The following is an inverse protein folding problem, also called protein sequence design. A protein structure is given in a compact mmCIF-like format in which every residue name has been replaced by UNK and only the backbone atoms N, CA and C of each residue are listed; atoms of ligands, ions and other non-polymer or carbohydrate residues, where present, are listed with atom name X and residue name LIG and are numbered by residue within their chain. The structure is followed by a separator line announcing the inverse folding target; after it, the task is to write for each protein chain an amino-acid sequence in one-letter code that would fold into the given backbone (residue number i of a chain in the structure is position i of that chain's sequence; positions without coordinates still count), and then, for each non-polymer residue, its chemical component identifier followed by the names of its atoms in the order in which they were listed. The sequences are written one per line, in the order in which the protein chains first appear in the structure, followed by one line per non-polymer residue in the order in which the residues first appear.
data_IF_848597045531
#
_entry.id   IF_848597045531
#
_cell.length_a   1.000
_cell.length_b   1.000
_cell.length_c   1.000
_cell.angle_alpha   90.00
_cell.angle_beta   90.00
_cell.angle_gamma   90.00
#
_symmetry.space_group_name_H-M   'P 1'
#
loop_
_entity.id
_entity.type
_entity.pdbx_description
1 polymer ?
#
# COMPACT_ATOMS: atom_id res chain seq x y z
N UNK A 1 -11.70 -28.86 9.29
CA UNK A 1 -12.59 -28.03 9.10
C UNK A 1 -11.93 -26.51 8.44
N UNK A 2 -11.32 -26.57 7.39
CA UNK A 2 -10.31 -25.18 7.55
C UNK A 2 -11.26 -24.18 7.17
N UNK A 3 -11.50 -23.17 7.94
CA UNK A 3 -12.43 -22.04 7.71
C UNK A 3 -12.15 -21.49 6.45
N UNK A 4 -13.26 -21.42 5.67
CA UNK A 4 -12.98 -20.93 4.06
C UNK A 4 -12.05 -18.92 4.17
N UNK A 5 -12.83 -18.94 5.07
CA UNK A 5 -12.13 -17.14 5.61
C UNK A 5 -10.72 -16.98 5.59
N UNK A 6 -10.39 -18.20 6.70
CA UNK A 6 -9.13 -18.61 6.86
C UNK A 6 -7.72 -18.52 5.86
N UNK A 7 -8.31 -19.33 4.66
CA UNK A 7 -7.55 -19.98 3.86
C UNK A 7 -7.88 -19.23 2.67
N UNK A 8 -8.87 -18.15 2.61
CA UNK A 8 -8.74 -16.97 1.70
C UNK A 8 -7.70 -15.82 2.01
N UNK A 9 -7.40 -15.86 3.42
CA UNK A 9 -6.64 -14.88 3.77
C UNK A 9 -5.44 -14.96 3.69
N UNK A 10 -4.92 -16.39 4.12
CA UNK A 10 -3.55 -17.09 3.53
C UNK A 10 -3.31 -16.54 2.39
N UNK A 11 -4.09 -17.26 1.69
CA UNK A 11 -3.85 -17.19 -0.22
C UNK A 11 -3.73 -15.39 -0.33
N UNK A 12 -4.66 -14.77 0.08
CA UNK A 12 -3.91 -13.05 -0.93
C UNK A 12 -2.74 -12.97 -0.03
N UNK A 13 -2.56 -13.24 1.59
CA UNK A 13 -1.45 -12.61 2.28
C UNK A 13 -0.13 -12.96 1.47
N UNK A 14 0.07 -14.64 0.88
CA UNK A 14 0.93 -15.20 -0.15
C UNK A 14 1.14 -14.81 -0.89
N UNK A 15 -0.05 -13.96 -2.38
CA UNK A 15 -0.34 -13.76 -3.37
C UNK A 15 0.40 -11.79 -2.97
N UNK A 16 0.23 -11.62 -2.00
CA UNK A 16 0.99 -9.92 -1.73
C UNK A 16 2.54 -10.46 -1.65
N UNK A 17 2.64 -10.82 -0.48
CA UNK A 17 4.49 -11.56 -0.74
C UNK A 17 4.91 -11.79 -2.12
N UNK A 18 4.52 -12.77 -2.44
CA UNK A 18 5.02 -13.16 -4.22
C UNK A 18 5.00 -11.78 -4.70
N UNK A 19 3.95 -10.89 -4.78
CA UNK A 19 4.07 -9.73 -6.24
C UNK A 19 4.56 -8.66 -4.93
N UNK A 20 4.93 -8.78 -4.36
CA UNK A 20 6.32 -7.27 -3.10
C UNK A 20 7.90 -7.97 -3.77
N UNK A 21 7.84 -9.52 -4.02
CA UNK A 21 9.51 -9.59 -4.53
C UNK A 21 9.42 -9.83 -6.12
N UNK A 22 8.55 -9.04 -6.88
CA UNK A 22 8.55 -8.78 -8.22
C UNK A 22 8.75 -6.92 -8.61
N UNK A 23 8.97 -6.32 -7.26
CA UNK A 23 9.26 -4.95 -7.16
C UNK A 23 7.80 -4.34 -7.70
N UNK A 24 8.28 -2.79 -8.45
CA UNK A 24 7.26 -1.97 -9.64
C UNK A 24 6.66 -3.20 -10.32
N UNK A 25 6.83 -4.17 -10.87
CA UNK A 25 5.71 -4.74 -11.86
C UNK A 25 4.72 -5.35 -10.85
N UNK A 26 5.32 -6.33 -9.76
CA UNK A 26 4.03 -6.74 -8.84
C UNK A 26 3.32 -5.90 -7.78
N UNK A 27 3.96 -4.60 -7.96
CA UNK A 27 3.15 -3.54 -7.25
C UNK A 27 2.17 -3.02 -8.15
N UNK A 28 2.28 -2.96 -9.46
CA UNK A 28 1.27 -2.49 -10.70
C UNK A 28 0.48 -3.11 -10.67
N UNK A 29 0.82 -4.71 -10.22
CA UNK A 29 -0.44 -5.79 -10.94
C UNK A 29 -1.35 -5.62 -10.30
N UNK A 30 -0.86 -5.38 -8.33
CA UNK A 30 -1.60 -5.55 -7.33
C UNK A 30 -2.36 -4.24 -7.38
N UNK A 31 -1.98 -2.96 -7.83
CA UNK A 31 -2.80 -1.76 -8.14
C UNK A 31 -3.73 -2.20 -9.24
N UNK A 32 -3.64 -2.77 -10.11
CA UNK A 32 -4.61 -3.28 -11.38
C UNK A 32 -5.65 -4.44 -10.82
N UNK A 33 -5.52 -5.15 -9.49
CA UNK A 33 -6.52 -5.91 -9.07
C UNK A 33 -7.77 -5.14 -7.86
N UNK A 34 -7.09 -3.57 -7.72
CA UNK A 34 -8.52 -3.10 -6.79
C UNK A 34 -9.46 -2.83 -7.89
N UNK A 35 -10.54 -3.64 -7.33
CA UNK A 35 -11.89 -2.46 -7.62
C UNK A 35 -12.46 -1.37 -6.85
N UNK A 36 -12.73 -0.11 -7.24
CA UNK A 36 -12.45 1.38 -6.68
C UNK A 36 -14.23 1.34 -6.80
N UNK A 37 -14.55 0.69 -5.32
CA UNK A 37 -16.05 1.30 -4.91
C UNK A 37 -16.12 2.37 -3.61
N UNK A 38 -17.34 2.57 -3.93
CA UNK A 38 -17.52 4.21 -2.70
C UNK A 38 -17.12 3.34 -1.03
N UNK A 39 -17.06 2.03 -1.36
CA UNK A 39 -16.51 1.88 0.23
C UNK A 39 -15.04 1.56 0.41
N UNK A 40 -14.55 1.53 -0.18
CA UNK A 40 -12.95 1.47 -0.65
C UNK A 40 -12.83 3.33 -0.49
N UNK A 41 -13.11 4.01 -1.19
CA UNK A 41 -12.67 5.03 -1.23
C UNK A 41 -13.31 5.79 0.32
N UNK A 42 -14.47 5.61 0.66
CA UNK A 42 -14.53 6.02 2.46
C UNK A 42 -13.41 5.65 3.00
N UNK A 43 -13.85 4.04 3.33
CA UNK A 43 -12.11 3.30 3.97
C UNK A 43 -10.92 4.39 4.04
N UNK A 44 -10.51 4.73 2.40
CA UNK A 44 -9.17 5.50 2.35
C UNK A 44 -9.40 6.87 3.03
N UNK A 45 -10.42 7.28 2.79
CA UNK A 45 -11.27 9.09 3.41
C UNK A 45 -10.91 9.17 4.66
N UNK A 46 -11.29 7.70 5.79
CA UNK A 46 -11.44 7.75 6.63
C UNK A 46 -9.86 7.52 7.17
N UNK A 47 -9.57 6.84 6.42
CA UNK A 47 -8.16 6.42 7.06
C UNK A 47 -6.60 7.70 6.60
N UNK A 48 -7.32 8.85 5.87
CA UNK A 48 -6.40 9.58 5.69
C UNK A 48 -7.08 10.64 6.93
N UNK A 49 -7.88 10.72 7.17
CA UNK A 49 -8.19 11.70 8.17
C UNK A 49 -7.61 10.89 9.22
N UNK A 50 -7.91 9.83 9.94
CA UNK A 50 -7.68 9.32 11.39
C UNK A 50 -5.81 8.75 11.44
N UNK A 51 -5.10 8.19 10.64
CA UNK A 51 -3.80 7.96 10.12
C UNK A 51 -2.62 9.13 10.92
N UNK A 52 -3.20 10.52 11.04
CA UNK A 52 -2.28 11.79 11.66
C UNK A 52 -2.26 11.72 12.89
N UNK A 53 -3.67 11.28 13.45
CA UNK A 53 -3.94 11.01 14.41
C UNK A 53 -3.59 10.33 15.57
N UNK A 54 -3.36 8.86 14.93
CA UNK A 54 -3.00 7.92 15.43
C UNK A 54 -1.51 7.20 15.20
N UNK A 55 -0.71 8.16 14.29
CA UNK A 55 0.53 7.68 14.06
C UNK A 55 1.70 8.55 15.30
N UNK A 56 2.57 8.06 15.34
CA UNK A 56 3.56 8.18 15.90
C UNK A 56 4.63 9.29 15.08
N UNK A 57 4.87 9.29 13.42
CA UNK A 57 5.02 10.23 13.17
C UNK A 57 4.28 10.64 11.75
N UNK A 58 3.85 11.84 12.34
CA UNK A 58 2.96 12.56 11.24
C UNK A 58 3.88 12.90 9.34
N UNK A 59 3.31 12.34 8.61
CA UNK A 59 3.87 12.64 7.18
C UNK A 59 2.45 12.69 6.18
N UNK A 60 2.76 13.21 5.22
CA UNK A 60 1.81 13.05 4.19
C UNK A 60 1.41 11.83 3.65
N UNK A 61 0.07 11.95 3.17
CA UNK A 61 -0.44 10.37 2.72
C UNK A 61 0.64 9.89 1.57
N UNK A 62 0.93 10.82 -0.02
CA UNK A 62 2.36 9.56 -0.51
C UNK A 62 2.99 9.34 0.51
N UNK A 63 3.58 10.04 1.15
CA UNK A 63 4.75 9.54 1.97
C UNK A 63 4.25 7.75 2.71
N UNK A 64 3.08 8.45 3.58
CA UNK A 64 3.28 7.40 4.06
C UNK A 64 2.56 5.75 3.73
N UNK A 65 1.90 6.15 2.44
CA UNK A 65 1.44 4.50 1.10
C UNK A 65 3.10 4.52 0.35
N UNK A 66 3.74 4.90 0.40
CA UNK A 66 5.09 4.97 -0.30
C UNK A 66 6.09 4.23 0.24
N UNK A 67 6.06 4.57 2.03
CA UNK A 67 6.35 3.94 3.37
C UNK A 67 6.35 2.44 3.41
N UNK A 68 4.53 2.24 3.51
CA UNK A 68 4.17 1.12 3.41
C UNK A 68 4.32 0.19 2.03
N UNK A 69 4.79 0.31 1.29
CA UNK A 69 5.11 -0.21 -0.18
C UNK A 69 6.27 -0.85 -0.24
N UNK A 70 7.16 0.13 0.31
CA UNK A 70 8.83 0.00 0.37
C UNK A 70 9.14 -0.91 1.76
N UNK A 71 8.48 -0.43 2.91
CA UNK A 71 8.94 -1.61 4.18
C UNK A 71 8.20 -2.51 4.92
N UNK A 72 9.04 -3.05 5.39
CA UNK A 72 8.53 -4.89 5.94
C UNK A 72 7.82 -4.23 7.14
N UNK A 73 6.20 -4.90 7.59
CA UNK A 73 5.48 -5.07 8.76
C UNK A 73 6.27 -4.00 10.10
N UNK A 74 7.47 -4.78 10.17
CA UNK A 74 8.02 -4.46 11.54
C UNK A 74 8.71 -3.06 11.77
N UNK A 75 9.70 -2.78 10.18
CA UNK A 75 10.35 -1.71 9.63
C UNK A 75 9.20 -0.53 9.89
N UNK A 76 8.12 -0.41 9.02
CA UNK A 76 6.92 -0.15 9.27
C UNK A 76 6.20 0.33 10.51
N UNK A 77 5.84 -0.55 11.29
CA UNK A 77 5.37 -0.39 12.42
C UNK A 77 5.82 -0.10 13.68
N UNK A 78 7.48 0.53 13.69
CA UNK A 78 8.19 0.83 14.44
C UNK A 78 8.24 2.10 13.97
N UNK A 79 8.25 2.70 12.82
CA UNK A 79 8.38 4.03 12.14
C UNK A 79 6.60 4.70 12.79
N UNK A 80 5.71 4.31 12.13
CA UNK A 80 4.46 5.23 12.48
C UNK A 80 3.49 4.40 14.00
N UNK A 81 3.24 3.60 14.40
CA UNK A 81 2.96 2.51 15.31
C UNK A 81 1.18 2.45 14.60
N UNK A 82 1.93 2.23 13.14
CA UNK A 82 0.40 1.95 12.54
C UNK A 82 0.18 0.55 11.98
N UNK A 83 -0.74 -0.30 12.24
CA UNK A 83 -0.89 -1.92 11.21
C UNK A 83 -0.59 -1.48 9.84
N UNK A 84 0.62 -2.17 9.63
CA UNK A 84 1.43 -2.30 7.98
C UNK A 84 -0.13 -2.60 7.25
N UNK A 85 -0.81 -3.96 7.20
CA UNK A 85 -1.25 -4.46 6.45
C UNK A 85 -2.89 -3.41 6.09
N UNK A 86 -2.76 -2.96 7.10
CA UNK A 86 -4.32 -2.00 6.93
C UNK A 86 -3.74 -1.07 5.80
N UNK A 87 -2.63 -0.29 6.31
CA UNK A 87 -1.78 0.92 5.37
C UNK A 87 -1.15 0.89 4.02
N UNK A 88 -1.27 -0.82 3.52
CA UNK A 88 -1.08 -1.42 2.32
C UNK A 88 -1.93 -1.70 1.82
N UNK A 89 -3.20 -2.16 2.48
CA UNK A 89 -4.28 -2.50 1.08
C UNK A 89 -5.27 -0.56 1.37
N UNK A 90 -4.53 0.27 2.19
CA UNK A 90 -5.09 1.62 1.73
C UNK A 90 -4.41 2.16 0.89
N UNK A 91 -3.07 2.21 0.50
CA UNK A 91 -2.26 2.49 -0.46
C UNK A 91 -2.47 1.92 -1.77
N UNK A 92 -2.90 0.58 -1.88
CA UNK A 92 -3.26 0.37 -3.27
C UNK A 92 -4.32 0.80 -3.48
N UNK A 93 -5.32 1.33 -2.81
CA UNK A 93 -6.54 2.25 -2.98
C UNK A 93 -6.18 3.54 -3.73
N UNK A 94 -5.47 4.03 -3.09
CA UNK A 94 -4.77 5.01 -3.09
C UNK A 94 -4.13 5.50 -4.38
N UNK A 95 -3.03 4.49 -4.82
CA UNK A 95 -2.00 4.24 -6.25
C UNK A 95 -3.29 4.32 -7.48
N UNK A 96 -4.59 3.19 -7.02
CA UNK A 96 -5.69 2.79 -7.95
C UNK A 96 -6.39 4.20 -8.65
N UNK A 97 -6.44 5.03 -7.21
CA UNK A 97 -7.12 6.32 -7.75
C UNK A 97 -6.35 7.60 -8.45
N UNK A 98 -5.06 7.64 -7.96
CA UNK A 98 -4.10 8.27 -8.10
C UNK A 98 -4.31 7.73 -9.81
N UNK A 99 -3.86 6.06 -10.26
CA UNK A 99 -4.34 5.69 -11.76
C UNK A 99 -4.89 6.32 -12.84
N UNK A 100 -6.16 6.30 -12.11
CA UNK A 100 -7.28 6.60 -12.70
C UNK A 100 -7.66 8.00 -13.29
N UNK A 101 -7.36 9.07 -11.85
CA UNK A 101 -7.13 10.27 -12.65
C UNK A 101 -5.76 10.93 -12.96
N UNK A 102 -4.62 10.12 -12.81
CA UNK A 102 -3.75 11.30 -13.53
C UNK A 102 -2.61 9.96 -13.41
N UNK A 103 -2.57 8.99 -15.18
CA UNK A 103 -1.80 8.60 -15.03
C UNK A 103 0.08 8.88 -15.17
N UNK A 104 0.40 9.76 -15.50
CA UNK A 104 1.22 10.69 -15.53
C UNK A 104 1.86 10.61 -14.03
N UNK A 105 1.45 11.23 -12.62
CA UNK A 105 1.83 11.59 -11.89
C UNK A 105 1.41 10.17 -10.80
N UNK A 106 0.68 8.98 -11.82
CA UNK A 106 0.82 7.89 -10.78
C UNK A 106 2.53 7.05 -11.14
N UNK A 107 2.77 7.02 -12.70
CA UNK A 107 4.03 6.69 -12.93
C UNK A 107 5.04 7.31 -12.39
N UNK A 108 4.77 9.20 -12.23
CA UNK A 108 5.90 9.17 -11.33
C UNK A 108 6.52 8.84 -10.38
N UNK A 109 5.06 8.70 -8.96
CA UNK A 109 5.29 7.76 -8.15
C UNK A 109 5.85 6.98 -7.95
N UNK A 110 5.46 5.86 -8.64
CA UNK A 110 6.13 4.37 -8.81
C UNK A 110 7.46 4.47 -9.29
N UNK A 111 8.35 5.58 -10.15
CA UNK A 111 9.48 5.47 -10.44
C UNK A 111 9.99 5.65 -9.12
N UNK A 112 9.69 7.05 -8.35
CA UNK A 112 9.94 7.50 -6.95
C UNK A 112 10.78 6.62 -6.03
N UNK A 113 9.34 5.43 -5.45
CA UNK A 113 9.11 4.45 -4.97
C UNK A 113 10.22 3.28 -5.45
N UNK A 114 10.41 2.89 -6.29
CA UNK A 114 11.00 1.91 -6.96
C UNK A 114 12.83 2.21 -7.22
N UNK A 115 12.91 3.31 -7.65
CA UNK A 115 14.41 3.91 -8.03
C UNK A 115 14.96 4.55 -7.06
N UNK A 116 14.73 5.00 -6.06
CA UNK A 116 15.87 5.15 -5.28
C UNK A 116 16.51 4.17 -4.33
N UNK A 117 16.39 3.10 -4.71
CA UNK A 117 16.86 1.78 -4.24
C UNK A 117 18.00 1.36 -5.08
N UNK A 118 18.75 2.49 -6.00
CA UNK A 118 19.66 1.99 -7.05
C UNK A 118 21.13 2.99 -5.95
N UNK A 119 21.09 3.78 -5.39
CA UNK A 119 22.08 4.52 -4.54
C UNK A 119 22.83 4.17 -3.54
N UNK A 120 22.30 2.88 -2.97
CA UNK A 120 23.09 1.76 -2.31
C UNK A 120 23.56 0.63 -2.31
N UNK A 121 24.52 0.85 -3.94
CA UNK A 121 25.07 -0.86 -3.98
C UNK A 121 27.04 -0.69 -4.39
#
# INVERSE_FOLDING_TARGET
MVDAVAATFEAEQAIIEDKRKQGINGFEWLVMQVVLDEKRKKSLDDWVRLSPLASKKRVDPLTLFSDAVQMGPDAFHKTYELNWWMAFDEALTYFALMKERNYNMYFDALQNIFNNKKEEA
#
